data_IF_319068556692
#
_entry.id   IF_319068556692
#
_cell.length_a   1.000
_cell.length_b   1.000
_cell.length_c   1.000
_cell.angle_alpha   90.00
_cell.angle_beta   90.00
_cell.angle_gamma   90.00
#
_symmetry.space_group_name_H-M   'P 1'
#
loop_
_entity.id
_entity.type
_entity.pdbx_description
1 polymer ?
#
# COMPACT_ATOMS: atom_id res chain seq x y z
N UNK A 1 -20.85 -8.39 16.19
CA UNK A 1 -18.86 -8.50 15.91
C UNK A 1 -18.31 -8.53 17.03
N UNK A 2 -17.78 -9.94 17.21
CA UNK A 2 -16.76 -9.80 18.46
C UNK A 2 -15.42 -9.06 18.33
N UNK A 3 -14.42 -8.87 19.50
CA UNK A 3 -13.42 -8.40 19.17
C UNK A 3 -12.65 -8.81 18.37
N UNK A 4 -12.44 -9.98 18.19
CA UNK A 4 -11.51 -10.77 17.10
C UNK A 4 -11.84 -9.95 15.73
N UNK A 5 -13.32 -9.42 15.38
CA UNK A 5 -14.08 -8.90 14.07
C UNK A 5 -13.20 -7.73 13.85
N UNK A 6 -13.69 -6.75 15.04
CA UNK A 6 -13.22 -5.35 14.91
C UNK A 6 -11.50 -5.20 14.64
N UNK A 7 -10.09 -5.98 15.07
CA UNK A 7 -9.16 -6.62 15.09
C UNK A 7 -9.04 -6.34 13.38
N UNK A 8 -9.39 -7.47 13.30
CA UNK A 8 -9.47 -8.07 11.59
C UNK A 8 -9.59 -6.83 11.01
N UNK A 9 -10.71 -6.04 11.17
CA UNK A 9 -11.40 -4.97 10.04
C UNK A 9 -10.30 -4.02 10.31
N UNK A 10 -9.93 -3.54 11.57
CA UNK A 10 -8.83 -2.30 12.03
C UNK A 10 -7.68 -2.75 10.91
N UNK A 11 -7.14 -4.47 10.89
CA UNK A 11 -5.85 -4.42 9.97
C UNK A 11 -6.07 -4.63 8.54
N UNK A 12 -7.01 -4.72 8.23
CA UNK A 12 -7.88 -4.62 6.76
C UNK A 12 -7.45 -3.44 6.13
N UNK A 13 -8.35 -2.51 7.19
CA UNK A 13 -8.00 -0.84 6.90
C UNK A 13 -6.16 -0.48 7.37
N UNK A 14 -5.36 -0.81 8.04
CA UNK A 14 -4.33 -0.74 8.09
C UNK A 14 -2.99 -1.21 6.68
N UNK A 15 -3.59 -1.84 6.66
CA UNK A 15 -2.97 -2.87 5.14
C UNK A 15 -3.47 -2.01 3.76
N UNK A 16 -4.61 -1.75 3.83
CA UNK A 16 -5.16 -1.00 2.73
C UNK A 16 -4.18 0.27 2.28
N UNK A 17 -4.12 0.95 3.90
CA UNK A 17 -4.02 2.26 3.56
C UNK A 17 -2.03 1.89 3.41
N UNK A 18 -1.60 0.66 3.62
CA UNK A 18 0.05 0.59 3.96
C UNK A 18 0.44 0.56 2.54
N UNK A 19 -0.80 0.41 1.52
CA UNK A 19 -0.87 -0.34 -0.18
C UNK A 19 -1.28 1.03 -0.74
N UNK A 20 -1.95 1.88 -0.45
CA UNK A 20 -2.20 3.20 -0.57
C UNK A 20 -0.79 4.04 -0.47
N UNK A 21 -0.22 3.99 0.78
CA UNK A 21 1.15 4.89 0.71
C UNK A 21 2.13 4.34 -0.20
N UNK A 22 2.50 3.01 -0.41
CA UNK A 22 3.40 2.14 -1.02
C UNK A 22 2.93 2.92 -2.90
N UNK A 23 1.64 2.91 -2.94
CA UNK A 23 1.26 3.42 -4.12
C UNK A 23 1.47 5.16 -4.73
N UNK A 24 1.41 5.84 -3.55
CA UNK A 24 1.69 7.12 -3.55
C UNK A 24 2.97 7.80 -3.87
N UNK A 25 4.20 6.75 -2.95
CA UNK A 25 5.72 6.74 -3.41
C UNK A 25 5.91 6.87 -4.86
N UNK A 26 5.60 6.51 -5.56
CA UNK A 26 5.45 6.34 -6.98
C UNK A 26 5.48 7.74 -7.82
N UNK A 27 4.44 8.74 -6.90
CA UNK A 27 4.12 9.97 -7.50
C UNK A 27 5.59 11.12 -8.01
N UNK A 28 6.59 10.97 -6.96
CA UNK A 28 7.41 11.89 -7.08
C UNK A 28 8.60 10.97 -8.40
N UNK A 29 8.55 9.97 -8.57
CA UNK A 29 9.18 9.50 -9.79
C UNK A 29 8.68 10.02 -10.98
N UNK A 30 7.48 9.64 -11.19
CA UNK A 30 6.56 10.06 -12.36
C UNK A 30 6.42 11.31 -12.87
N UNK A 31 6.59 12.38 -11.71
CA UNK A 31 6.81 14.45 -11.83
C UNK A 31 8.39 14.17 -11.95
N UNK A 32 9.61 13.54 -11.70
CA UNK A 32 10.74 13.98 -11.75
C UNK A 32 11.08 13.44 -13.67
N UNK A 33 10.43 11.92 -13.96
CA UNK A 33 10.50 11.35 -15.29
C UNK A 33 9.49 12.29 -16.70
N UNK A 34 8.47 13.39 -15.98
CA UNK A 34 8.11 14.30 -16.78
C UNK A 34 8.59 15.78 -16.83
N UNK A 35 9.15 16.00 -15.68
CA UNK A 35 10.35 16.89 -15.96
C UNK A 35 11.56 16.87 -16.81
N UNK A 36 12.40 15.36 -16.86
CA UNK A 36 13.14 15.06 -17.54
C UNK A 36 12.84 15.16 -18.94
N UNK A 37 11.19 14.66 -19.13
CA UNK A 37 11.16 14.51 -20.68
C UNK A 37 10.63 16.48 -21.24
N UNK A 38 10.55 17.37 -20.08
CA UNK A 38 10.38 18.77 -20.75
C UNK A 38 11.79 19.42 -20.65
N UNK A 39 12.66 18.38 -20.31
CA UNK A 39 14.49 19.55 -20.24
C UNK A 39 14.72 19.81 -18.90
N UNK A 40 14.24 19.94 -17.85
CA UNK A 40 14.64 20.17 -17.08
C UNK A 40 15.08 18.66 -15.98
N UNK A 41 16.08 18.45 -16.22
CA UNK A 41 16.78 17.59 -15.53
C UNK A 41 17.54 17.65 -14.45
N UNK A 42 17.09 17.65 -13.43
CA UNK A 42 17.44 17.44 -11.71
C UNK A 42 18.19 15.90 -11.35
N UNK A 43 19.72 15.80 -11.31
CA UNK A 43 20.49 14.50 -11.27
C UNK A 43 20.03 14.59 -9.06
N UNK A 44 19.55 15.08 -8.96
CA UNK A 44 19.45 15.55 -7.29
C UNK A 44 17.83 14.96 -6.92
N UNK A 45 16.44 15.69 -7.49
CA UNK A 45 15.64 15.14 -7.61
C UNK A 45 15.43 13.67 -7.88
N UNK A 46 16.04 12.77 -9.21
CA UNK A 46 16.25 11.53 -9.72
C UNK A 46 16.79 10.89 -8.41
N UNK A 47 17.83 10.93 -7.88
CA UNK A 47 18.29 10.19 -6.58
C UNK A 47 17.59 10.20 -5.77
N UNK A 48 16.50 11.13 -5.31
CA UNK A 48 15.88 11.25 -4.26
C UNK A 48 14.31 10.40 -4.69
N UNK A 49 14.38 10.68 -5.69
CA UNK A 49 13.09 9.57 -6.16
C UNK A 49 13.57 8.17 -5.83
N UNK A 50 14.72 7.78 -6.25
CA UNK A 50 15.08 5.97 -6.48
C UNK A 50 14.87 5.97 -4.90
N UNK A 51 15.25 6.90 -3.93
CA UNK A 51 16.05 6.49 -2.69
C UNK A 51 14.45 6.45 -1.90
N UNK A 52 13.52 7.14 -2.55
CA UNK A 52 12.42 6.76 -1.87
C UNK A 52 11.59 5.71 -1.84
N UNK A 53 11.53 5.12 -3.06
CA UNK A 53 11.29 4.22 -3.64
C UNK A 53 12.16 2.72 -3.45
N UNK A 54 13.53 2.60 -3.05
CA UNK A 54 14.51 2.11 -2.87
C UNK A 54 13.48 0.66 -1.56
N UNK A 55 13.16 1.43 -1.08
CA UNK A 55 12.21 0.58 0.32
C UNK A 55 11.00 -0.02 0.14
N UNK A 56 10.43 0.31 -1.31
CA UNK A 56 8.98 0.00 -1.43
C UNK A 56 9.07 -1.94 -1.55
N UNK A 57 9.94 -2.57 -1.81
CA UNK A 57 9.96 -3.66 -1.64
C UNK A 57 9.47 -4.39 -0.24
N UNK A 58 9.86 -3.89 1.19
CA UNK A 58 9.65 -4.02 2.18
C UNK A 58 8.15 -3.57 2.70
N UNK A 59 7.67 -2.61 2.14
CA UNK A 59 6.64 -2.43 2.08
C UNK A 59 4.86 -3.17 1.75
N UNK A 60 5.64 -3.60 0.04
CA UNK A 60 5.42 -5.04 -0.35
C UNK A 60 4.99 -6.09 0.44
N UNK A 61 6.52 -6.60 0.67
CA UNK A 61 6.48 -7.89 1.70
C UNK A 61 5.47 -7.55 3.10
N UNK A 62 5.19 -6.49 3.50
CA UNK A 62 4.51 -6.49 4.81
C UNK A 62 3.31 -6.49 4.44
N UNK A 63 2.59 -5.53 2.92
CA UNK A 63 1.78 -5.93 3.00
C UNK A 63 1.07 -7.24 2.40
N UNK A 64 1.78 -7.91 1.56
CA UNK A 64 1.44 -9.71 1.52
C UNK A 64 1.55 -10.55 2.80
N UNK A 65 1.98 -10.18 3.65
CA UNK A 65 2.26 -10.97 4.71
C UNK A 65 1.24 -10.86 5.88
N UNK A 66 1.07 -9.42 5.91
CA UNK A 66 -0.48 -8.75 6.32
C UNK A 66 -1.56 -9.42 5.87
N UNK A 67 -2.12 -9.61 4.34
CA UNK A 67 -3.01 -9.56 3.43
C UNK A 67 -2.72 -11.27 3.71
N UNK A 68 -2.02 -12.08 3.85
CA UNK A 68 -2.07 -13.26 4.43
C UNK A 68 -2.32 -13.83 5.53
N UNK A 69 -1.85 -13.15 6.62
CA UNK A 69 -2.51 -13.11 7.79
C UNK A 69 -3.93 -13.05 7.94
N UNK A 70 -4.17 -12.16 7.19
CA UNK A 70 -6.05 -11.32 7.33
C UNK A 70 -6.70 -13.10 6.14
N UNK A 71 -6.06 -13.50 5.51
CA UNK A 71 -6.42 -14.26 4.91
C UNK A 71 -6.82 -15.85 5.68
N UNK A 72 -5.41 -16.02 6.60
CA UNK A 72 -5.46 -17.44 7.39
C UNK A 72 -6.32 -17.00 8.37
N UNK A 73 -6.51 -16.10 9.25
CA UNK A 73 -7.66 -16.07 10.37
C UNK A 73 -8.81 -15.89 10.08
N UNK A 74 -9.35 -15.51 8.20
CA UNK A 74 -10.66 -15.28 8.36
C UNK A 74 -11.56 -16.02 7.10
N UNK A 75 -10.34 -16.69 6.62
CA UNK A 75 -10.90 -17.44 5.51
C UNK A 75 -11.07 -16.86 4.24
N UNK A 76 -11.02 -15.46 4.71
CA UNK A 76 -11.29 -14.86 3.79
C UNK A 76 -10.35 -13.72 3.13
N UNK A 77 -9.67 -13.28 1.61
CA UNK A 77 -9.30 -12.76 1.34
C UNK A 77 -10.40 -11.10 1.09
N UNK A 78 -9.57 -10.61 2.16
CA UNK A 78 -9.80 -9.00 2.47
C UNK A 78 -8.97 -8.01 2.22
N UNK A 79 -9.09 -7.66 0.71
CA UNK A 79 -8.31 -6.54 -0.19
C UNK A 79 -8.55 -5.36 0.00
N UNK A 80 -10.31 -5.25 0.17
CA UNK A 80 -11.35 -4.10 0.23
C UNK A 80 -12.25 -4.05 1.32
N UNK A 81 -11.43 -3.69 2.30
CA UNK A 81 -12.18 -3.56 4.06
C UNK A 81 -13.93 -3.24 4.15
N UNK A 82 -14.50 -1.85 3.23
CA UNK A 82 -15.48 -2.07 2.68
C UNK A 82 -16.41 -2.65 2.04
N UNK A 83 -15.88 -4.16 1.75
CA UNK A 83 -17.19 -4.91 0.89
C UNK A 83 -16.93 -5.77 2.25
N UNK A 84 -16.49 -6.14 3.14
CA UNK A 84 -16.48 -7.14 4.12
C UNK A 84 -17.42 -6.65 4.57
N UNK A 85 -18.08 -5.28 5.28
CA UNK A 85 -19.47 -4.69 5.83
C UNK A 85 -20.50 -5.15 4.67
N UNK A 86 -20.44 -5.85 3.83
CA UNK A 86 -21.66 -6.00 2.70
C UNK A 86 -22.37 -7.24 3.05
N UNK A 87 -21.77 -8.05 3.16
CA UNK A 87 -22.52 -9.25 3.51
C UNK A 87 -23.05 -9.42 4.64
N UNK A 88 -24.33 -8.48 4.95
CA UNK A 88 -25.23 -9.03 6.37
C UNK A 88 -26.22 -10.28 5.04
N UNK A 89 -25.27 -11.70 5.62
CA UNK A 89 -26.54 -12.99 5.00
C UNK A 89 -27.04 -13.26 6.81
#
# INVERSE_FOLDING_TARGET
MTARDRIIFSLAWANFLLGLAGVLKFIPLGFVALQSTLGANSTVAWRWSLDLISDTHWIFLVWVLVLAGIRYSSDRLMIFPWRARLKKR
#
